data_IF_984954853928
#
_entry.id   IF_984954853928
#
_cell.length_a   1.000
_cell.length_b   1.000
_cell.length_c   1.000
_cell.angle_alpha   90.00
_cell.angle_beta   90.00
_cell.angle_gamma   90.00
#
_symmetry.space_group_name_H-M   'P 1'
#
loop_
_entity.id
_entity.type
_entity.pdbx_description
1 polymer ?
#
# COMPACT_ATOMS: atom_id res chain seq x y z
N UNK A 1 14.67 -14.28 0.41
CA UNK A 1 13.75 -13.55 1.14
C UNK A 1 13.17 -14.37 2.40
N UNK A 2 12.99 -12.83 3.59
CA UNK A 2 12.33 -13.70 4.57
C UNK A 2 10.67 -13.93 4.34
N UNK A 3 10.41 -14.78 5.01
CA UNK A 3 8.84 -15.08 5.28
C UNK A 3 8.07 -13.91 6.02
N UNK A 4 6.75 -13.55 5.09
CA UNK A 4 6.40 -12.02 5.51
C UNK A 4 5.08 -12.67 6.78
N UNK A 5 5.76 -11.84 7.97
CA UNK A 5 4.96 -12.35 9.16
C UNK A 5 3.92 -11.47 9.31
N UNK A 6 3.95 -10.18 8.70
CA UNK A 6 3.72 -8.76 9.18
C UNK A 6 3.48 -7.94 7.90
N UNK A 7 2.11 -7.18 8.05
CA UNK A 7 2.06 -5.89 6.95
C UNK A 7 1.92 -4.81 6.96
N UNK A 8 2.26 -3.78 6.42
CA UNK A 8 1.75 -2.54 6.71
C UNK A 8 1.25 -1.83 5.75
N UNK A 9 0.08 -0.96 5.86
CA UNK A 9 -0.44 -0.20 4.48
C UNK A 9 -0.52 0.98 4.25
N UNK A 10 -0.14 1.86 3.80
CA UNK A 10 -0.73 3.02 3.36
C UNK A 10 -2.15 2.97 2.73
N UNK A 11 -3.22 3.72 3.47
CA UNK A 11 -4.69 3.91 3.37
C UNK A 11 -5.27 5.17 3.26
N UNK A 12 -6.23 5.22 2.25
CA UNK A 12 -7.24 6.39 2.44
C UNK A 12 -8.34 6.47 2.77
N UNK A 13 -9.25 7.43 3.12
CA UNK A 13 -10.38 7.56 3.55
C UNK A 13 -10.59 7.51 2.35
N UNK A 14 -12.06 7.24 1.89
CA UNK A 14 -12.91 7.06 0.59
C UNK A 14 -14.20 7.51 0.86
N UNK A 15 -15.32 7.40 0.86
CA UNK A 15 -16.26 7.69 0.84
C UNK A 15 -17.21 8.59 2.67
N UNK A 16 -16.63 7.75 2.91
CA UNK A 16 -16.81 8.09 4.41
C UNK A 16 -15.68 7.23 5.53
N UNK A 17 -16.16 7.87 6.73
CA UNK A 17 -15.28 7.41 7.81
C UNK A 17 -15.00 5.84 8.04
N UNK A 18 -16.06 4.90 7.45
CA UNK A 18 -16.12 3.56 7.71
C UNK A 18 -15.55 2.80 6.44
N UNK A 19 -15.08 3.82 5.34
CA UNK A 19 -14.65 3.38 3.68
C UNK A 19 -13.51 3.80 3.80
N UNK A 20 -12.38 2.62 3.42
CA UNK A 20 -10.82 2.93 3.49
C UNK A 20 -10.11 1.90 2.10
N UNK A 21 -9.46 2.29 1.96
CA UNK A 21 -8.17 1.54 0.38
C UNK A 21 -7.17 1.98 0.75
N UNK A 22 -6.68 0.92 0.09
CA UNK A 22 -5.31 0.40 0.28
C UNK A 22 -4.73 1.35 -1.23
N UNK A 23 -3.52 2.50 -1.10
CA UNK A 23 -3.49 3.08 -1.91
C UNK A 23 -2.36 2.06 -2.93
N UNK A 24 -2.55 2.43 -3.88
CA UNK A 24 -1.58 1.97 -5.51
C UNK A 24 -0.82 2.92 -5.92
N UNK A 25 0.10 3.00 -6.63
CA UNK A 25 0.84 3.42 -7.74
C UNK A 25 0.70 2.67 -8.99
N UNK A 26 0.62 3.50 -9.98
CA UNK A 26 0.58 2.73 -11.42
C UNK A 26 2.19 3.05 -11.89
N UNK A 27 2.65 1.94 -12.37
CA UNK A 27 4.32 1.82 -13.04
C UNK A 27 4.30 2.63 -14.29
N UNK A 28 5.10 3.08 -14.97
CA UNK A 28 5.58 3.20 -16.17
C UNK A 28 5.06 2.01 -16.93
N UNK A 29 4.79 2.45 -18.40
CA UNK A 29 4.70 0.93 -19.35
C UNK A 29 5.55 0.71 -19.69
N UNK A 30 5.45 -0.75 -19.39
CA UNK A 30 6.52 -2.10 -19.45
C UNK A 30 6.73 -1.97 -21.25
N UNK A 31 7.58 -3.37 -21.79
CA UNK A 31 8.12 -3.28 -23.21
C UNK A 31 6.89 -4.04 -23.93
N UNK A 32 6.22 -4.56 -23.00
CA UNK A 32 4.39 -4.92 -23.42
C UNK A 32 3.33 -3.77 -23.29
N UNK A 33 3.99 -2.41 -22.93
CA UNK A 33 3.10 -1.70 -23.24
C UNK A 33 2.29 -1.21 -22.06
N UNK A 34 2.11 -2.48 -21.24
CA UNK A 34 1.00 -2.34 -19.99
C UNK A 34 1.39 -1.85 -18.81
N UNK A 35 0.55 -1.31 -18.04
CA UNK A 35 0.87 -0.55 -16.80
C UNK A 35 0.44 -1.57 -15.56
N UNK A 36 1.36 -1.60 -14.17
CA UNK A 36 1.03 -2.85 -13.46
C UNK A 36 0.56 -1.68 -11.96
N UNK A 37 -0.35 -2.03 -11.38
CA UNK A 37 -0.89 -0.78 -10.51
C UNK A 37 -0.21 -1.82 -9.36
N UNK A 38 0.69 -1.01 -8.25
CA UNK A 38 1.46 -1.56 -7.05
C UNK A 38 0.65 -1.16 -6.23
N UNK A 39 0.24 -2.05 -5.01
CA UNK A 39 0.05 -1.24 -3.97
C UNK A 39 1.09 -1.06 -3.39
N UNK A 40 0.95 -0.22 -1.74
CA UNK A 40 2.10 0.68 -0.95
C UNK A 40 1.97 0.00 0.14
N UNK A 41 2.65 -1.45 0.12
CA UNK A 41 2.59 -1.96 0.93
C UNK A 41 4.25 -2.73 1.62
N UNK A 42 4.36 -2.82 2.86
CA UNK A 42 5.66 -3.31 3.12
C UNK A 42 5.73 -4.28 4.34
N UNK A 43 6.14 -5.54 3.86
CA UNK A 43 6.30 -6.36 5.17
C UNK A 43 7.55 -5.71 6.58
N UNK A 44 8.31 -4.55 6.27
CA UNK A 44 9.00 -4.32 6.98
C UNK A 44 9.32 -2.52 6.98
N UNK A 45 9.98 -1.99 8.11
CA UNK A 45 9.78 -0.80 7.94
C UNK A 45 11.00 0.00 7.45
N UNK A 46 12.01 -0.88 6.99
CA UNK A 46 12.10 0.00 5.67
C UNK A 46 11.95 0.11 4.58
N UNK A 47 10.91 -0.83 4.15
CA UNK A 47 9.90 -0.51 3.17
C UNK A 47 9.56 0.69 3.02
N UNK A 48 8.46 0.45 4.15
CA UNK A 48 7.57 1.77 4.77
C UNK A 48 7.92 3.07 4.64
N UNK A 49 9.47 3.02 4.85
CA UNK A 49 9.89 4.39 4.83
C UNK A 49 10.19 4.88 3.91
N UNK A 50 10.75 3.78 2.86
CA UNK A 50 10.84 4.02 1.29
C UNK A 50 9.28 4.43 0.44
N UNK A 51 8.66 3.71 0.55
CA UNK A 51 7.06 4.09 0.20
C UNK A 51 6.67 5.65 0.62
N UNK A 52 7.01 5.72 1.86
CA UNK A 52 6.52 7.09 2.96
C UNK A 52 6.47 8.72 2.29
N UNK A 53 7.31 9.08 1.62
CA UNK A 53 7.37 9.90 0.89
C UNK A 53 6.10 10.12 -0.22
N UNK A 54 5.88 8.99 -1.31
CA UNK A 54 5.13 8.60 -2.00
C UNK A 54 3.63 8.66 -1.50
N UNK A 55 3.67 7.95 -0.48
CA UNK A 55 2.15 8.20 -0.03
C UNK A 55 1.23 9.29 0.89
N UNK A 56 2.18 9.93 1.12
CA UNK A 56 2.34 11.83 1.93
C UNK A 56 2.15 12.38 0.34
N UNK A 57 2.52 12.34 -0.59
CA UNK A 57 2.59 12.99 -1.78
C UNK A 57 1.37 12.98 -2.27
N UNK A 58 0.88 11.43 -2.24
CA UNK A 58 -0.81 11.14 -2.92
C UNK A 58 -1.67 11.97 -1.87
N UNK A 59 -1.60 11.97 -0.62
CA UNK A 59 -2.62 12.89 0.50
C UNK A 59 -2.56 14.09 -0.28
N UNK A 60 -0.99 14.65 -0.10
CA UNK A 60 -1.44 16.08 -0.42
C UNK A 60 -1.73 16.30 -1.42
N UNK A 61 -1.66 15.87 -2.78
CA UNK A 61 -2.62 15.70 -4.07
C UNK A 61 -3.71 16.02 -4.41
N UNK A 62 -4.32 15.10 -3.35
CA UNK A 62 -5.98 14.44 -3.32
C UNK A 62 -6.44 14.71 -2.50
N UNK A 63 -5.63 15.75 -1.52
CA UNK A 63 -6.63 15.80 -0.14
C UNK A 63 -7.31 15.12 0.98
N UNK A 64 -6.85 13.52 0.41
CA UNK A 64 -7.24 12.53 1.38
C UNK A 64 -6.07 12.60 2.39
N UNK A 65 -6.66 11.77 3.66
CA UNK A 65 -6.26 11.52 4.94
C UNK A 65 -5.33 10.10 4.99
N UNK A 66 -4.38 10.26 5.00
CA UNK A 66 -3.48 8.97 4.65
C UNK A 66 -2.63 8.77 5.94
N UNK A 67 -3.58 7.15 6.12
CA UNK A 67 -3.16 6.57 7.84
C UNK A 67 -2.23 5.31 7.67
N UNK A 68 -1.56 5.27 7.94
CA UNK A 68 -0.49 4.10 8.14
C UNK A 68 -0.67 2.89 8.93
N UNK A 69 -1.05 1.86 8.38
CA UNK A 69 -1.89 0.34 9.47
C UNK A 69 -0.98 -0.37 9.21
N UNK A 70 -1.27 -1.20 10.45
CA UNK A 70 -0.15 -2.67 10.88
C UNK A 70 -1.05 -4.21 10.82
N UNK A 71 -0.93 -4.38 10.12
CA UNK A 71 -1.24 -6.25 10.15
C UNK A 71 -0.60 -7.13 10.69
N UNK A 72 -0.85 -7.45 11.75
CA UNK A 72 0.04 -8.74 12.52
C UNK A 72 0.25 -10.01 12.20
N UNK A 73 -1.41 -9.80 12.00
CA UNK A 73 -2.10 -11.90 12.51
C UNK A 73 -1.99 -12.43 11.37
N UNK A 74 -0.93 -12.95 10.72
CA UNK A 74 -0.64 -13.93 9.86
C UNK A 74 -1.90 -15.10 9.67
N UNK A 75 -2.89 -15.20 8.86
CA UNK A 75 -3.59 -16.36 8.55
C UNK A 75 -3.33 -16.92 7.07
N UNK A 76 -2.94 -18.44 7.22
CA UNK A 76 -2.76 -19.19 5.50
C UNK A 76 -4.07 -19.44 5.71
N UNK A 77 -4.79 -19.11 5.07
CA UNK A 77 -6.54 -19.37 4.31
C UNK A 77 -6.41 -20.93 2.68
N UNK A 78 -5.64 -20.25 2.09
CA UNK A 78 -5.69 -21.24 1.19
C UNK A 78 -3.82 -21.03 0.50
N UNK A 79 -3.59 -22.04 -0.77
CA UNK A 79 -2.79 -22.19 -1.41
C UNK A 79 -3.25 -22.59 -2.91
N UNK A 80 -3.68 -20.96 -3.59
CA UNK A 80 -3.90 -20.98 -4.97
C UNK A 80 -2.49 -21.35 -5.97
#
# INVERSE_FOLDING_TARGET
>A
MPRIEQMYAFIAEDTGPDDEGVIAIQTGPGDDGRRLWLPLVGADMARVNSLRPIAQGIGCKTGQRVTLVHFSNRQDLEVI
#
